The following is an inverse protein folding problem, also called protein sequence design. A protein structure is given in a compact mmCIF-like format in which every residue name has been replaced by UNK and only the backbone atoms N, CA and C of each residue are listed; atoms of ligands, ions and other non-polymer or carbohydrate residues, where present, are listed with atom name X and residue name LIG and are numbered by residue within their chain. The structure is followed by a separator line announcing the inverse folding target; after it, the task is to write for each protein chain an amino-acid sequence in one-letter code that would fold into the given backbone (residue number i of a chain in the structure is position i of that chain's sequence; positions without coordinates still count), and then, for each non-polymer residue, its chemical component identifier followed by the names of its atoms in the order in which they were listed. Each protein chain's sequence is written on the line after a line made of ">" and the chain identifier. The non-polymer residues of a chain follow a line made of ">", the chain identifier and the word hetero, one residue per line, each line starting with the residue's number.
data_IF_161870425021
#
_entry.id   IF_161870425021
#
_cell.length_a   1.000
_cell.length_b   1.000
_cell.length_c   1.000
_cell.angle_alpha   90.00
_cell.angle_beta   90.00
_cell.angle_gamma   90.00
#
_symmetry.space_group_name_H-M   'P 1'
#
loop_
_entity.id
_entity.type
_entity.pdbx_description
1 polymer ?
#
# COMPACT_ATOMS: atom_id res chain seq x y z
N UNK A 1 4.76 1.54 -16.98
CA UNK A 1 4.40 2.35 -15.35
C UNK A 1 3.24 1.54 -15.24
N UNK A 2 2.91 0.78 -13.79
CA UNK A 2 1.23 0.37 -13.44
C UNK A 2 0.57 1.56 -13.56
N UNK A 3 -0.66 1.61 -14.13
CA UNK A 3 -1.99 1.92 -13.73
C UNK A 3 -2.04 2.16 -12.15
N UNK A 4 -2.12 3.19 -11.84
CA UNK A 4 -2.87 3.15 -9.98
C UNK A 4 -4.16 3.04 -10.16
N UNK A 5 -4.82 2.20 -8.73
CA UNK A 5 -6.16 2.23 -9.02
C UNK A 5 -6.38 2.33 -7.35
N UNK A 6 -7.34 2.74 -6.71
CA UNK A 6 -7.66 3.07 -5.45
C UNK A 6 -8.83 2.53 -5.13
N UNK A 7 -9.06 1.73 -4.11
CA UNK A 7 -10.27 1.38 -3.61
C UNK A 7 -10.99 2.07 -2.81
N UNK A 8 -12.12 1.93 -2.67
CA UNK A 8 -13.28 3.54 -1.93
C UNK A 8 -12.68 3.40 -0.31
N UNK A 9 -12.51 2.18 0.39
CA UNK A 9 -11.51 1.85 1.41
C UNK A 9 -10.47 2.83 1.80
N UNK A 10 -9.52 2.42 1.02
CA UNK A 10 -8.00 3.17 0.80
C UNK A 10 -8.28 4.76 0.72
N UNK A 11 -9.29 5.08 -0.26
CA UNK A 11 -9.79 6.63 -0.48
C UNK A 11 -10.07 7.34 1.36
N UNK A 12 -10.91 6.80 1.84
CA UNK A 12 -11.04 6.98 3.14
C UNK A 12 -9.91 6.67 4.69
N UNK A 13 -9.21 5.91 3.88
CA UNK A 13 -7.97 5.55 4.92
C UNK A 13 -7.03 6.76 4.49
N UNK A 14 -6.65 7.25 3.44
CA UNK A 14 -5.78 8.31 3.08
C UNK A 14 -6.34 9.43 4.36
N UNK A 15 -7.62 9.82 3.70
CA UNK A 15 -8.07 10.86 4.81
C UNK A 15 -7.76 10.75 6.53
N UNK A 16 -8.01 9.45 6.98
CA UNK A 16 -7.42 9.47 8.07
C UNK A 16 -5.89 9.46 8.20
N UNK A 17 -5.57 8.85 7.66
CA UNK A 17 -3.89 9.23 7.63
C UNK A 17 -3.49 10.56 7.41
N UNK A 18 -3.64 11.50 6.69
CA UNK A 18 -3.79 13.30 6.68
C UNK A 18 -3.99 13.46 8.07
N UNK A 19 -5.32 12.99 8.46
CA UNK A 19 -6.00 13.85 9.57
C UNK A 19 -5.29 13.31 10.60
N UNK A 20 -4.22 12.30 10.78
CA UNK A 20 -3.12 12.22 11.88
C UNK A 20 -1.87 12.44 11.87
N UNK A 21 -2.14 13.38 10.62
CA UNK A 21 -0.36 13.90 10.60
C UNK A 21 0.68 13.32 9.97
N UNK A 22 0.01 12.26 9.36
CA UNK A 22 0.96 11.45 8.23
C UNK A 22 1.74 11.68 7.46
N UNK A 23 2.76 12.03 7.06
CA UNK A 23 3.16 12.32 5.97
C UNK A 23 2.81 11.70 4.66
N UNK A 24 1.96 12.11 4.18
CA UNK A 24 1.47 11.09 2.57
C UNK A 24 2.48 11.51 1.60
N UNK A 25 3.88 12.18 1.40
CA UNK A 25 4.51 12.38 0.76
C UNK A 25 5.89 10.97 0.94
N UNK A 26 5.71 10.12 1.79
CA UNK A 26 6.32 8.91 2.23
C UNK A 26 5.54 7.77 1.68
N UNK A 27 4.59 8.53 0.91
CA UNK A 27 2.90 7.27 0.42
C UNK A 27 3.34 7.34 -0.72
N UNK A 28 3.71 8.33 -1.09
CA UNK A 28 3.90 8.75 -2.72
C UNK A 28 5.02 8.16 -3.16
N UNK A 29 6.15 8.22 -2.40
CA UNK A 29 7.28 7.82 -2.78
C UNK A 29 6.80 5.77 -3.12
N UNK A 30 6.80 5.29 -1.40
CA UNK A 30 6.15 3.52 -1.56
C UNK A 30 5.59 3.31 -2.99
N UNK A 31 4.62 3.60 -3.77
CA UNK A 31 3.85 3.92 -4.71
C UNK A 31 4.47 4.07 -6.13
N UNK A 32 4.85 5.12 -5.95
CA UNK A 32 5.73 5.47 -7.47
C UNK A 32 6.97 4.21 -7.65
N UNK A 33 7.42 4.08 -6.56
CA UNK A 33 8.19 2.64 -7.01
C UNK A 33 7.33 1.49 -6.99
N UNK A 34 6.37 1.20 -6.40
CA UNK A 34 5.51 -0.08 -6.90
C UNK A 34 5.47 0.14 -8.32
N UNK A 35 4.75 1.02 -8.65
CA UNK A 35 4.29 1.32 -9.84
C UNK A 35 5.13 1.32 -11.28
N UNK A 36 6.15 1.54 -10.76
CA UNK A 36 7.36 1.71 -11.45
C UNK A 36 7.68 0.21 -11.23
N UNK A 37 7.22 -0.70 -10.79
CA UNK A 37 8.07 -2.21 -11.15
C UNK A 37 9.30 -2.51 -10.00
N UNK A 38 9.87 -1.66 -9.51
CA UNK A 38 10.50 -1.17 -8.78
C UNK A 38 11.39 -1.76 -6.98
N UNK A 39 12.12 -2.64 -6.99
CA UNK A 39 11.92 -3.50 -5.84
C UNK A 39 11.92 -1.94 -4.35
N UNK A 40 11.54 -2.51 -3.37
CA UNK A 40 11.35 -1.82 -2.52
C UNK A 40 12.34 -1.92 -1.55
N UNK A 41 12.93 -1.13 -0.62
CA UNK A 41 14.08 -1.45 0.40
C UNK A 41 13.52 -2.20 1.22
N UNK A 42 14.88 -3.07 2.04
CA UNK A 42 14.34 -4.57 2.92
C UNK A 42 13.71 -3.70 4.09
N UNK A 43 13.49 -2.01 4.16
CA UNK A 43 13.24 -1.51 5.44
C UNK A 43 11.20 -1.71 5.20
N UNK A 44 11.06 -1.70 4.28
CA UNK A 44 9.87 -2.08 3.78
C UNK A 44 8.87 -3.47 4.25
N UNK A 45 10.20 -4.05 4.33
CA UNK A 45 9.41 -5.77 4.88
C UNK A 45 8.12 -5.97 3.89
N UNK A 46 8.95 -5.97 2.28
CA UNK A 46 7.20 -5.92 1.80
C UNK A 46 7.21 -7.71 1.67
N UNK A 47 5.98 -8.42 1.72
CA UNK A 47 5.90 -9.59 1.91
C UNK A 47 4.47 -10.03 1.26
N UNK A 48 3.87 -10.89 1.10
CA UNK A 48 2.59 -11.85 0.79
C UNK A 48 1.68 -12.19 2.24
N UNK A 49 0.04 -11.55 1.93
CA UNK A 49 -0.48 -11.73 2.29
C UNK A 49 -1.29 -12.72 2.39
N UNK A 50 -1.49 -13.66 3.42
CA UNK A 50 -2.63 -14.85 3.23
C UNK A 50 -4.07 -14.81 4.12
N UNK A 51 -4.50 -15.61 4.31
CA UNK A 51 -6.25 -15.56 4.77
C UNK A 51 -6.99 -14.54 3.62
N UNK A 52 -7.62 -13.56 4.75
CA UNK A 52 -8.59 -12.58 3.76
C UNK A 52 -8.17 -12.20 2.80
N UNK A 53 -6.81 -11.94 3.25
CA UNK A 53 -6.00 -10.57 2.53
C UNK A 53 -5.02 -11.88 1.11
N UNK A 54 -5.41 -13.29 0.78
CA UNK A 54 -4.65 -13.83 0.00
C UNK A 54 -4.46 -13.44 -1.33
N UNK A 55 -3.76 -13.46 -2.14
CA UNK A 55 -3.30 -12.13 -3.18
C UNK A 55 -3.04 -11.09 -3.26
N UNK A 56 -2.79 -10.35 -2.09
CA UNK A 56 -2.25 -9.11 -1.84
C UNK A 56 -1.02 -9.15 -1.27
N UNK A 57 -0.52 -7.80 -0.80
CA UNK A 57 0.72 -8.03 -0.68
C UNK A 57 0.99 -6.72 0.74
N UNK A 58 1.89 -6.78 1.66
CA UNK A 58 1.62 -5.76 2.62
C UNK A 58 3.22 -5.35 2.64
N UNK A 59 3.40 -3.88 2.31
CA UNK A 59 4.90 -3.45 3.02
C UNK A 59 4.58 -2.18 4.04
N UNK A 60 5.60 -1.59 4.59
CA UNK A 60 5.86 -0.70 5.83
C UNK A 60 6.18 0.14 4.98
N UNK A 61 5.35 2.10 5.38
CA UNK A 61 5.65 2.56 5.05
C UNK A 61 6.89 3.54 6.01
N UNK A 62 5.93 3.47 7.19
CA UNK A 62 6.63 3.71 8.44
C UNK A 62 6.45 2.07 9.23
N UNK A 63 7.16 2.38 10.28
CA UNK A 63 7.24 1.04 11.44
C UNK A 63 5.74 0.26 11.75
N UNK A 64 4.83 1.33 12.00
CA UNK A 64 3.06 1.22 12.25
C UNK A 64 2.22 1.73 11.23
N UNK A 65 2.66 2.00 9.97
CA UNK A 65 2.02 2.63 8.91
C UNK A 65 2.00 1.46 7.26
N UNK A 66 0.98 0.79 7.51
CA UNK A 66 1.01 -0.25 6.40
C UNK A 66 0.17 0.15 5.49
N UNK A 67 0.97 -0.51 4.09
CA UNK A 67 -0.07 -0.49 2.59
C UNK A 67 0.07 -1.94 2.38
N UNK A 68 -1.85 -2.26 1.88
CA UNK A 68 -1.55 -3.09 1.46
C UNK A 68 -2.27 -3.05 -0.34
N UNK A 69 -1.71 -3.63 -0.61
CA UNK A 69 -1.49 -3.45 -2.12
C UNK A 69 -1.67 -4.96 -2.86
N UNK A 70 -2.18 -4.54 -4.24
CA UNK A 70 -1.93 -6.15 -5.33
C UNK A 70 -1.58 -5.51 -7.06
N UNK A 71 -0.59 -6.10 -7.10
CA UNK A 71 -0.41 -5.75 -8.78
C UNK A 71 -0.78 -6.80 -9.63
N UNK A 72 -1.82 -6.58 -10.32
CA UNK A 72 -2.23 -7.08 -11.87
C UNK A 72 -1.43 -7.38 -13.13
N UNK A 73 -0.53 -8.08 -13.05
CA UNK A 73 0.55 -7.74 -14.36
C UNK A 73 -0.39 -8.14 -15.53
N UNK A 74 -1.39 -8.78 -15.54
CA UNK A 74 -1.91 -9.19 -16.76
C UNK A 74 -2.67 -7.65 -17.60
N UNK A 75 -3.26 -6.99 -16.73
CA UNK A 75 -3.75 -5.65 -16.51
C UNK A 75 -3.34 -4.69 -16.20
N UNK A 76 -1.89 -4.94 -16.12
CA UNK A 76 -1.18 -3.92 -16.10
C UNK A 76 -1.61 -2.71 -14.86
N UNK A 77 -1.72 -3.01 -13.90
CA UNK A 77 -2.59 -2.13 -12.67
C UNK A 77 -1.99 -2.09 -11.44
N UNK A 78 -1.62 -1.64 -10.59
CA UNK A 78 -1.40 -1.15 -8.93
C UNK A 78 -2.85 -1.18 -8.71
N UNK A 79 -2.96 -1.82 -7.42
CA UNK A 79 -4.58 -1.90 -6.82
C UNK A 79 -4.24 -1.50 -5.64
N UNK A 80 -4.46 -0.16 -4.67
CA UNK A 80 -3.89 0.28 -3.39
C UNK A 80 -5.43 -0.32 -2.66
N UNK A 81 -5.33 -0.88 -2.20
CA UNK A 81 -6.42 -2.02 -1.15
C UNK A 81 -6.62 -0.77 0.44
N UNK A 82 -6.12 -0.85 1.07
CA UNK A 82 -5.48 -0.64 2.28
C UNK A 82 -4.70 0.03 3.00
N UNK A 83 -4.54 0.99 4.13
CA UNK A 83 -4.05 2.06 4.19
C UNK A 83 -3.99 1.94 6.10
N UNK A 84 -2.73 1.93 6.90
CA UNK A 84 -3.16 2.24 8.36
C UNK A 84 -2.01 1.64 9.03
N UNK A 85 -2.40 1.53 10.52
CA UNK A 85 -1.51 0.82 11.88
C UNK A 85 -1.61 -0.48 11.78
N UNK A 86 -0.81 -1.28 12.56
CA UNK A 86 -1.54 -3.14 12.45
C UNK A 86 -2.96 -2.66 12.98
N UNK A 87 -3.25 -2.06 14.36
CA UNK A 87 -4.33 -2.15 14.68
C UNK A 87 -5.93 -1.87 13.83
N UNK A 88 -5.89 -0.64 12.69
CA UNK A 88 -6.81 -0.55 11.88
C UNK A 88 -6.67 -1.44 11.18
N UNK A 89 -5.78 -2.28 10.49
CA UNK A 89 -6.36 -3.19 9.21
C UNK A 89 -6.23 -4.52 10.02
N UNK A 90 -5.69 -5.01 10.95
CA UNK A 90 -5.67 -6.75 11.62
C UNK A 90 -6.20 -6.46 13.26
#
# INVERSE_FOLDING_TARGET
>A
MLEIVLSNRFKKDLKLAKKRGLDLNLMDKVVSSLASCQELDEKSHDHPLSGNFEGFRECHILPDWLLIYRVDDEEVFLFLSRTGSHSDLF
#
